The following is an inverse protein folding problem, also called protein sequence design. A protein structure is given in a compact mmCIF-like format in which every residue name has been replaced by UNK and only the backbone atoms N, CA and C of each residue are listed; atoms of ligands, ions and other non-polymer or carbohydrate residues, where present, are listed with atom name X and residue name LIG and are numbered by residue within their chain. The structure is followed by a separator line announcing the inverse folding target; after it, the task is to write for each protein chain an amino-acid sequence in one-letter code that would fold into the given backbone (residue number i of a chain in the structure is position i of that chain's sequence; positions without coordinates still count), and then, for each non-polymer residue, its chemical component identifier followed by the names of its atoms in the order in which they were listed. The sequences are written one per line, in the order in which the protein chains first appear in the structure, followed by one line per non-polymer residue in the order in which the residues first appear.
data_IF_860429380962
#
_entry.id   IF_860429380962
#
_cell.length_a   1.000
_cell.length_b   1.000
_cell.length_c   1.000
_cell.angle_alpha   90.00
_cell.angle_beta   90.00
_cell.angle_gamma   90.00
#
_symmetry.space_group_name_H-M   'P 1'
#
loop_
_entity.id
_entity.type
_entity.pdbx_description
1 polymer ?
#
# COMPACT_ATOMS: atom_id res chain seq x y z
N UNK A 1 -35.29 -20.12 -26.06
CA UNK A 1 -34.04 -19.71 -26.94
C UNK A 1 -33.69 -18.08 -26.98
N UNK A 2 -32.60 -17.78 -26.89
CA UNK A 2 -32.52 -16.14 -26.46
C UNK A 2 -31.67 -15.88 -28.09
N UNK A 3 -31.23 -14.69 -28.18
CA UNK A 3 -30.26 -14.30 -29.56
C UNK A 3 -29.25 -13.78 -28.51
N UNK A 4 -27.90 -12.94 -29.38
CA UNK A 4 -26.94 -12.53 -28.43
C UNK A 4 -26.98 -11.29 -28.05
N UNK A 5 -28.22 -10.64 -28.65
CA UNK A 5 -28.51 -8.85 -28.11
C UNK A 5 -29.31 -9.50 -26.70
N UNK A 6 -30.43 -10.32 -26.47
CA UNK A 6 -30.84 -10.66 -25.89
C UNK A 6 -30.60 -11.33 -24.62
N UNK A 7 -29.01 -12.29 -24.99
CA UNK A 7 -28.17 -12.99 -23.85
C UNK A 7 -27.81 -11.32 -23.03
N UNK A 8 -27.41 -10.70 -23.93
CA UNK A 8 -26.82 -9.35 -23.37
C UNK A 8 -27.55 -8.28 -22.46
N UNK A 9 -28.82 -8.34 -22.60
CA UNK A 9 -29.81 -7.77 -21.77
C UNK A 9 -29.54 -8.35 -20.71
N UNK A 10 -29.93 -9.55 -20.94
CA UNK A 10 -29.45 -10.42 -19.50
C UNK A 10 -28.57 -9.95 -18.63
N UNK A 11 -27.44 -10.55 -19.27
CA UNK A 11 -26.08 -9.80 -18.55
C UNK A 11 -25.83 -8.48 -17.88
N UNK A 12 -26.54 -7.54 -18.57
CA UNK A 12 -27.05 -5.91 -18.12
C UNK A 12 -27.68 -6.21 -16.69
N UNK A 13 -28.54 -7.09 -16.90
CA UNK A 13 -29.67 -6.97 -15.94
C UNK A 13 -29.26 -7.27 -14.89
N UNK A 14 -28.06 -8.39 -14.60
CA UNK A 14 -27.41 -9.33 -13.55
C UNK A 14 -26.09 -8.40 -12.90
N UNK A 15 -25.50 -7.20 -13.62
CA UNK A 15 -24.79 -6.18 -13.23
C UNK A 15 -23.51 -6.87 -14.08
N UNK A 16 -23.23 -7.99 -14.60
CA UNK A 16 -22.65 -8.75 -14.57
C UNK A 16 -21.28 -7.66 -16.11
N UNK A 17 -20.37 -6.87 -15.87
CA UNK A 17 -20.28 -6.33 -17.36
C UNK A 17 -19.27 -7.13 -18.26
N UNK A 18 -19.66 -7.15 -19.14
CA UNK A 18 -19.69 -8.48 -20.70
C UNK A 18 -19.96 -7.43 -22.25
N UNK A 19 -19.23 -7.71 -22.86
CA UNK A 19 -18.89 -7.13 -24.39
C UNK A 19 -20.00 -8.27 -25.27
N UNK A 20 -20.90 -7.93 -26.16
CA UNK A 20 -20.89 -8.65 -27.57
C UNK A 20 -20.35 -9.65 -28.27
N UNK A 21 -19.04 -8.98 -28.27
CA UNK A 21 -18.07 -9.86 -28.81
C UNK A 21 -17.22 -10.96 -28.35
N UNK A 22 -16.82 -10.77 -26.91
CA UNK A 22 -16.56 -11.80 -26.04
C UNK A 22 -17.75 -12.86 -25.75
N UNK A 23 -19.03 -12.68 -25.99
CA UNK A 23 -20.42 -13.56 -26.14
C UNK A 23 -19.81 -14.62 -27.28
N UNK A 24 -19.90 -13.92 -28.48
CA UNK A 24 -19.84 -14.04 -29.94
C UNK A 24 -18.65 -15.02 -30.15
N UNK A 25 -17.36 -14.68 -29.08
CA UNK A 25 -16.02 -15.42 -28.99
C UNK A 25 -15.97 -17.31 -28.01
N UNK A 26 -17.34 -17.00 -27.49
CA UNK A 26 -17.53 -18.18 -26.38
C UNK A 26 -18.30 -19.18 -27.19
N UNK A 27 -19.49 -18.57 -27.82
CA UNK A 27 -20.44 -19.21 -28.34
C UNK A 27 -19.13 -20.02 -29.74
N UNK A 28 -18.57 -19.09 -30.22
CA UNK A 28 -17.89 -20.18 -31.14
C UNK A 28 -16.59 -21.44 -30.51
N UNK A 29 -16.44 -21.01 -29.46
CA UNK A 29 -15.53 -21.74 -28.46
C UNK A 29 -16.34 -22.98 -28.01
N UNK A 30 -17.23 -23.05 -28.44
CA UNK A 30 -18.32 -24.13 -27.61
C UNK A 30 -18.34 -24.23 -26.45
N UNK A 31 -17.97 -22.97 -25.15
CA UNK A 31 -18.43 -22.95 -23.75
C UNK A 31 -19.92 -22.51 -23.49
N UNK A 32 -20.63 -22.45 -24.30
CA UNK A 32 -22.34 -22.76 -23.95
C UNK A 32 -22.77 -23.84 -25.13
N UNK A 33 -23.27 -24.79 -23.48
CA UNK A 33 -23.80 -25.45 -24.15
C UNK A 33 -25.33 -25.61 -25.34
N UNK A 34 -25.63 -26.28 -26.04
CA UNK A 34 -26.55 -26.64 -26.82
C UNK A 34 -27.03 -25.57 -27.66
N UNK A 35 -25.98 -24.40 -27.55
CA UNK A 35 -26.00 -23.10 -28.51
C UNK A 35 -25.74 -23.56 -30.13
N UNK A 36 -26.61 -23.21 -30.77
CA UNK A 36 -26.66 -23.17 -32.72
C UNK A 36 -26.80 -22.31 -33.05
N UNK A 37 -26.49 -22.14 -34.24
CA UNK A 37 -26.11 -21.74 -35.44
C UNK A 37 -27.83 -21.55 -35.84
N UNK A 38 -29.01 -20.74 -36.14
CA UNK A 38 -29.75 -21.21 -36.72
C UNK A 38 -29.01 -20.51 -38.23
N UNK A 39 -29.05 -19.61 -39.04
CA UNK A 39 -29.05 -19.27 -39.88
C UNK A 39 -27.61 -18.13 -39.82
N UNK A 40 -26.95 -17.98 -41.48
CA UNK A 40 -25.77 -17.00 -42.19
C UNK A 40 -26.67 -15.31 -41.33
N UNK A 41 -28.06 -15.28 -41.47
CA UNK A 41 -28.75 -13.99 -41.22
C UNK A 41 -29.21 -13.86 -39.76
N UNK A 42 -29.80 -14.85 -39.62
CA UNK A 42 -30.35 -14.60 -38.05
C UNK A 42 -29.36 -14.36 -36.60
N UNK A 43 -28.08 -15.55 -37.17
CA UNK A 43 -26.78 -16.22 -36.07
C UNK A 43 -27.51 -17.22 -35.50
N UNK A 44 -27.00 -16.45 -33.77
CA UNK A 44 -26.59 -17.97 -32.79
C UNK A 44 -28.12 -17.65 -31.96
N UNK A 45 -28.44 -19.11 -31.78
CA UNK A 45 -29.74 -19.06 -30.68
C UNK A 45 -29.17 -20.11 -29.86
N UNK A 46 -29.38 -19.53 -28.12
CA UNK A 46 -28.41 -19.95 -26.88
C UNK A 46 -29.85 -19.96 -26.06
N UNK A 47 -29.85 -20.97 -25.47
CA UNK A 47 -30.71 -21.84 -24.41
C UNK A 47 -30.27 -20.89 -23.23
N UNK A 48 -31.59 -20.65 -22.74
CA UNK A 48 -31.93 -19.40 -21.49
C UNK A 48 -31.32 -19.74 -20.33
N UNK A 49 -30.93 -21.35 -20.03
CA UNK A 49 -30.55 -21.88 -18.88
C UNK A 49 -29.29 -22.37 -19.18
N UNK A 50 -28.34 -21.94 -19.96
CA UNK A 50 -26.99 -21.73 -20.51
C UNK A 50 -26.82 -20.34 -19.97
N UNK A 51 -27.28 -19.46 -20.04
CA UNK A 51 -26.92 -18.19 -19.83
C UNK A 51 -27.00 -17.96 -18.29
N UNK A 52 -27.73 -18.38 -17.76
CA UNK A 52 -28.15 -18.30 -16.42
C UNK A 52 -27.04 -19.16 -15.54
N UNK A 53 -26.76 -20.03 -15.69
CA UNK A 53 -25.54 -20.80 -15.52
C UNK A 53 -24.00 -20.02 -15.37
N UNK A 54 -23.58 -19.07 -16.28
CA UNK A 54 -22.63 -18.62 -17.12
C UNK A 54 -22.59 -17.00 -16.14
N UNK A 55 -24.13 -16.39 -16.02
CA UNK A 55 -24.06 -15.36 -14.98
C UNK A 55 -23.41 -15.77 -13.99
N UNK A 56 -24.08 -16.52 -13.18
CA UNK A 56 -23.86 -17.23 -11.56
C UNK A 56 -22.67 -17.41 -11.49
N UNK A 57 -21.76 -17.84 -12.38
CA UNK A 57 -20.18 -18.26 -12.45
C UNK A 57 -20.22 -16.94 -12.16
N UNK A 58 -19.93 -15.72 -13.24
CA UNK A 58 -19.56 -15.22 -12.94
C UNK A 58 -19.91 -13.87 -11.52
N UNK A 59 -20.44 -13.90 -11.42
CA UNK A 59 -21.16 -13.36 -9.97
C UNK A 59 -20.59 -13.69 -8.85
N UNK A 60 -20.17 -15.11 -8.94
CA UNK A 60 -19.58 -15.74 -7.92
C UNK A 60 -17.90 -15.26 -8.01
N UNK A 61 -17.33 -14.94 -9.03
CA UNK A 61 -16.20 -14.51 -9.54
C UNK A 61 -15.79 -13.03 -8.74
N UNK A 62 -16.82 -12.12 -9.31
CA UNK A 62 -17.47 -10.77 -9.17
C UNK A 62 -17.29 -10.67 -7.37
N UNK A 63 -17.95 -11.24 -6.61
CA UNK A 63 -18.00 -11.22 -5.11
C UNK A 63 -16.14 -11.39 -4.86
N UNK A 64 -16.03 -12.74 -5.23
CA UNK A 64 -14.67 -13.02 -4.54
C UNK A 64 -13.76 -11.93 -5.01
N UNK A 65 -13.15 -11.08 -6.33
CA UNK A 65 -12.29 -10.12 -5.92
C UNK A 65 -12.77 -9.01 -4.96
N UNK A 66 -14.09 -8.87 -5.20
CA UNK A 66 -14.80 -7.77 -3.68
C UNK A 66 -14.12 -7.89 -2.48
N UNK A 67 -14.37 -9.24 -2.31
CA UNK A 67 -13.39 -10.22 -1.23
C UNK A 67 -12.64 -9.40 -0.88
N UNK A 68 -11.25 -9.75 -1.65
CA UNK A 68 -10.28 -9.36 -1.47
C UNK A 68 -9.63 -8.44 -1.20
N UNK A 69 -10.25 -6.91 -2.04
CA UNK A 69 -10.43 -5.72 -2.17
C UNK A 69 -10.32 -5.09 -0.84
N UNK A 70 -11.94 -5.67 -0.09
CA UNK A 70 -12.29 -5.55 1.24
C UNK A 70 -11.25 -5.60 2.28
N UNK A 71 -10.90 -7.18 2.19
CA UNK A 71 -9.56 -7.78 3.12
C UNK A 71 -8.61 -6.57 3.16
N UNK A 72 -7.77 -6.22 2.01
CA UNK A 72 -6.97 -5.67 1.76
C UNK A 72 -6.94 -4.18 2.54
N UNK A 73 -8.40 -3.10 2.00
CA UNK A 73 -8.65 -2.07 2.91
C UNK A 73 -9.22 -2.34 4.21
N UNK A 74 -9.60 -3.46 4.71
CA UNK A 74 -9.70 -3.31 6.75
C UNK A 74 -7.97 -3.95 6.82
N UNK A 75 -7.67 -4.32 6.52
CA UNK A 75 -6.12 -4.38 6.94
C UNK A 75 -5.20 -3.40 7.31
N UNK A 76 -5.26 -2.84 6.13
CA UNK A 76 -4.81 -1.15 6.02
C UNK A 76 -4.72 -0.28 7.16
N UNK A 77 -6.51 -0.49 7.27
CA UNK A 77 -7.13 0.36 8.42
C UNK A 77 -6.97 0.11 9.39
N UNK A 78 -6.62 -1.33 9.97
CA UNK A 78 -6.17 -1.89 11.24
C UNK A 78 -4.63 -1.52 11.79
N UNK A 79 -4.00 -1.55 10.61
CA UNK A 79 -2.91 -1.09 10.87
C UNK A 79 -2.50 0.38 10.72
N UNK A 80 -3.21 0.76 10.58
CA UNK A 80 -3.75 2.95 10.90
C UNK A 80 -3.67 2.82 12.22
N UNK A 81 -5.03 2.29 12.89
CA UNK A 81 -5.34 2.08 14.05
C UNK A 81 -4.68 1.48 15.02
N UNK A 82 -3.87 0.91 15.20
CA UNK A 82 -2.73 0.65 15.64
C UNK A 82 -1.45 1.18 15.53
N UNK A 83 -1.18 1.93 14.64
CA UNK A 83 -0.30 2.95 14.31
C UNK A 83 -0.67 4.04 15.43
N UNK A 84 -1.71 4.39 15.14
CA UNK A 84 -2.61 5.70 16.06
C UNK A 84 -2.54 5.51 17.35
N UNK A 85 -2.44 4.04 18.26
CA UNK A 85 -2.75 3.88 19.25
C UNK A 85 -1.71 3.77 19.88
N UNK A 86 -0.78 2.97 19.51
CA UNK A 86 0.81 3.48 19.33
C UNK A 86 0.94 4.79 20.11
N UNK A 87 0.93 5.61 19.15
CA UNK A 87 1.26 6.90 18.84
C UNK A 87 0.33 8.02 20.12
N UNK A 88 -1.02 7.53 20.50
CA UNK A 88 -1.73 7.76 21.58
C UNK A 88 -1.38 7.49 23.35
N UNK A 89 -0.42 6.29 23.05
CA UNK A 89 0.49 6.16 24.69
C UNK A 89 1.60 6.90 24.37
N UNK A 90 2.21 7.09 23.49
CA UNK A 90 3.43 7.97 23.79
C UNK A 90 2.73 9.05 24.18
N UNK A 91 2.14 9.66 24.20
CA UNK A 91 1.45 11.24 24.02
C UNK A 91 0.70 11.89 25.42
N UNK A 92 0.47 10.11 26.18
CA UNK A 92 0.10 10.17 27.55
C UNK A 92 1.29 10.17 28.74
N UNK A 93 2.37 9.39 27.88
CA UNK A 93 3.32 9.66 28.98
C UNK A 93 4.65 10.90 29.60
N UNK A 94 4.51 11.24 28.77
CA UNK A 94 5.44 12.67 28.65
C UNK A 94 6.66 12.25 27.99
N UNK A 95 6.86 13.33 26.96
CA UNK A 95 9.08 13.03 26.64
C UNK A 95 9.53 13.55 27.65
N UNK A 96 10.60 12.37 27.80
CA UNK A 96 11.41 13.11 28.74
C UNK A 96 12.96 14.22 28.33
N UNK A 97 12.85 13.56 26.75
CA UNK A 97 13.84 14.79 26.03
C UNK A 97 13.43 14.95 24.85
N UNK A 98 13.38 16.35 24.28
CA UNK A 98 12.93 16.71 22.71
C UNK A 98 14.28 17.05 22.80
N UNK A 99 14.68 17.50 20.73
CA UNK A 99 15.44 18.25 20.42
C UNK A 99 15.04 18.81 18.46
N UNK A 100 15.68 19.18 18.01
CA UNK A 100 15.49 19.30 16.60
C UNK A 100 16.69 18.28 15.27
N UNK A 101 16.53 17.95 14.55
CA UNK A 101 17.31 17.43 14.00
C UNK A 101 17.05 18.55 12.52
N UNK A 102 18.46 18.66 11.83
CA UNK A 102 18.72 19.79 11.03
C UNK A 102 19.34 19.14 10.16
N UNK A 103 18.57 18.99 8.60
CA UNK A 103 18.99 18.77 7.46
C UNK A 103 19.67 18.91 7.06
N UNK A 104 20.82 19.71 7.23
CA UNK A 104 22.12 19.91 6.60
C UNK A 104 22.98 18.94 7.82
N UNK A 105 22.65 18.67 8.82
CA UNK A 105 23.33 17.55 10.05
C UNK A 105 23.15 16.18 9.50
N UNK A 106 21.96 15.86 9.39
CA UNK A 106 21.88 14.44 8.58
C UNK A 106 22.19 14.51 7.58
N UNK A 107 22.59 15.63 6.68
CA UNK A 107 23.10 15.32 5.26
C UNK A 107 24.50 14.85 5.51
N UNK A 108 25.29 15.06 6.26
CA UNK A 108 26.50 15.14 6.81
C UNK A 108 26.62 13.62 7.73
N UNK A 109 26.02 13.46 8.66
CA UNK A 109 26.36 11.82 9.08
C UNK A 109 25.45 10.79 8.11
N UNK A 110 24.59 11.33 7.05
CA UNK A 110 24.19 10.47 6.02
C UNK A 110 25.11 9.40 5.67
N UNK A 111 24.68 7.51 5.78
CA UNK A 111 25.43 6.90 5.24
C UNK A 111 25.60 6.89 4.04
N UNK A 112 24.65 7.09 3.43
CA UNK A 112 24.54 7.45 1.43
C UNK A 112 24.81 8.33 1.10
N UNK A 113 25.95 8.97 0.84
CA UNK A 113 25.70 10.53 0.17
C UNK A 113 25.48 10.13 -1.48
N UNK A 114 24.15 10.17 -1.84
CA UNK A 114 23.87 10.49 -3.10
C UNK A 114 22.64 11.49 -2.81
N UNK A 115 22.71 12.12 -4.24
CA UNK A 115 21.59 12.86 -4.82
C UNK A 115 20.30 11.94 -4.74
N UNK A 116 20.14 10.91 -5.36
CA UNK A 116 18.93 9.94 -5.10
C UNK A 116 18.34 9.87 -3.80
N UNK A 117 19.24 9.15 -2.77
CA UNK A 117 19.10 8.91 -1.64
C UNK A 117 18.70 10.45 -0.74
N UNK A 118 19.17 11.16 -0.86
CA UNK A 118 18.78 12.42 -0.49
C UNK A 118 17.36 13.28 -0.86
N UNK A 119 16.91 13.18 -1.91
CA UNK A 119 15.56 13.72 -2.77
C UNK A 119 14.86 12.18 -1.79
N UNK A 120 14.90 11.28 -2.31
CA UNK A 120 13.95 10.14 -1.64
C UNK A 120 13.85 10.80 -0.15
N UNK A 121 14.61 10.62 0.99
CA UNK A 121 14.21 11.48 2.39
C UNK A 121 14.08 12.42 2.35
N UNK A 122 13.85 13.69 1.47
CA UNK A 122 13.52 14.91 1.97
C UNK A 122 11.78 14.33 1.31
N UNK A 123 11.46 14.02 0.24
CA UNK A 123 10.17 13.24 -0.21
C UNK A 123 9.32 12.55 1.27
N UNK A 124 10.16 11.43 1.77
CA UNK A 124 9.16 10.90 3.00
C UNK A 124 9.50 11.56 4.28
N UNK A 125 10.41 12.27 4.74
CA UNK A 125 10.32 12.91 5.83
C UNK A 125 10.36 14.50 5.65
N UNK A 126 11.40 15.60 5.35
CA UNK A 126 11.87 16.76 5.69
C UNK A 126 10.43 17.69 4.50
N UNK A 127 9.71 17.05 3.21
CA UNK A 127 8.75 17.36 2.77
C UNK A 127 7.20 17.10 3.15
N UNK A 128 7.31 15.98 3.97
CA UNK A 128 6.12 15.21 4.10
C UNK A 128 5.22 16.39 4.66
N UNK A 129 4.08 16.35 3.60
CA UNK A 129 2.72 17.13 3.86
C UNK A 129 3.19 18.38 3.81
N UNK A 130 4.41 19.02 2.99
CA UNK A 130 4.34 19.89 2.10
C UNK A 130 5.28 20.25 0.90
N UNK A 131 5.05 21.37 0.30
CA UNK A 131 5.91 21.05 -0.89
C UNK A 131 7.12 21.22 -1.35
N UNK A 132 8.07 22.01 -0.47
CA UNK A 132 9.71 22.75 -0.08
C UNK A 132 9.75 21.73 1.03
N UNK A 133 11.14 20.91 0.96
CA UNK A 133 11.43 20.03 2.23
C UNK A 133 12.13 21.70 3.37
N UNK A 134 11.93 20.95 4.35
CA UNK A 134 11.77 21.67 6.13
C UNK A 134 13.33 21.73 6.24
N UNK A 135 13.85 22.92 6.96
CA UNK A 135 14.75 22.96 7.23
C UNK A 135 15.50 21.96 8.75
N UNK A 136 14.51 22.23 9.32
CA UNK A 136 14.14 21.33 10.68
C UNK A 136 13.36 20.14 10.98
N UNK A 137 13.24 19.48 11.62
CA UNK A 137 11.91 18.88 11.90
C UNK A 137 12.32 18.32 13.28
N UNK A 138 11.31 18.24 14.48
CA UNK A 138 11.53 17.48 16.01
C UNK A 138 11.51 16.12 15.78
N UNK A 139 12.01 15.67 17.18
CA UNK A 139 12.03 14.47 17.49
C UNK A 139 12.16 14.30 19.12
N UNK A 140 11.42 13.09 19.74
CA UNK A 140 11.20 12.93 21.31
C UNK A 140 11.65 11.79 21.42
N UNK A 141 12.36 11.78 22.89
CA UNK A 141 12.97 10.42 23.31
C UNK A 141 11.81 10.55 24.45
N UNK A 142 12.52 9.34 24.95
CA UNK A 142 11.30 8.37 25.99
C UNK A 142 11.97 6.80 26.13
N UNK A 143 12.57 6.39 27.39
CA UNK A 143 12.24 5.43 27.99
C UNK A 143 13.36 3.98 26.79
N UNK A 144 13.74 4.61 26.02
CA UNK A 144 14.76 4.39 24.98
C UNK A 144 14.30 4.27 23.47
N UNK A 145 13.30 4.69 23.20
CA UNK A 145 12.35 5.29 22.18
C UNK A 145 12.97 6.59 21.50
N UNK A 146 13.02 6.81 20.48
CA UNK A 146 12.76 8.00 19.01
C UNK A 146 12.01 8.04 18.55
N UNK A 147 10.55 8.90 18.39
CA UNK A 147 9.90 9.34 17.91
C UNK A 147 9.92 10.60 17.31
N UNK A 148 9.37 10.35 15.75
CA UNK A 148 9.94 11.49 14.85
C UNK A 148 8.13 11.84 14.28
N UNK A 149 7.83 12.80 14.69
CA UNK A 149 6.37 12.65 14.77
C UNK A 149 6.01 12.83 12.58
N UNK A 150 6.99 14.24 11.72
CA UNK A 150 6.96 14.43 10.54
C UNK A 150 7.83 12.79 9.81
N UNK A 151 7.10 12.25 9.93
CA UNK A 151 7.02 10.88 9.36
C UNK A 151 6.51 9.33 9.88
N UNK A 152 6.11 9.85 11.04
CA UNK A 152 5.45 9.12 11.80
C UNK A 152 6.16 7.90 11.86
N UNK A 153 7.66 7.89 12.23
CA UNK A 153 8.16 6.93 12.71
C UNK A 153 8.71 7.02 14.26
N UNK A 154 8.34 5.53 14.32
CA UNK A 154 9.12 5.49 15.71
C UNK A 154 10.01 4.19 15.92
N UNK A 155 11.64 4.70 16.51
CA UNK A 155 12.79 3.72 16.04
C UNK A 155 12.85 3.13 18.36
N UNK A 156 12.47 2.06 18.14
CA UNK A 156 13.50 1.21 19.36
C UNK A 156 14.88 1.14 18.95
N UNK A 157 15.31 1.94 20.33
CA UNK A 157 17.24 1.58 20.15
C UNK A 157 17.85 0.05 20.54
N UNK A 158 16.44 -0.62 21.14
CA UNK A 158 17.00 -2.03 21.69
C UNK A 158 16.56 -3.14 20.43
N UNK A 159 15.55 -2.93 19.36
CA UNK A 159 15.26 -4.01 18.86
C UNK A 159 16.32 -4.01 17.19
N UNK A 160 16.83 -2.92 17.24
CA UNK A 160 17.29 -3.19 15.82
C UNK A 160 18.73 -3.15 15.85
N UNK A 161 19.66 -4.09 15.06
CA UNK A 161 21.27 -4.35 14.92
C UNK A 161 22.03 -2.93 15.21
N UNK A 162 21.47 -2.06 15.14
CA UNK A 162 22.08 -0.49 15.58
C UNK A 162 22.89 -0.16 17.28
N UNK A 163 22.59 -1.16 18.32
CA UNK A 163 23.51 -1.19 19.44
C UNK A 163 25.16 -2.29 18.69
N UNK A 164 25.12 -3.16 18.08
CA UNK A 164 26.55 -3.72 17.33
C UNK A 164 27.36 -2.29 16.13
N UNK A 165 26.61 -1.09 16.11
CA UNK A 165 27.20 -0.33 14.77
C UNK A 165 27.99 0.90 16.01
N UNK A 166 27.88 0.68 16.94
CA UNK A 166 27.94 1.92 18.02
C UNK A 166 28.45 1.61 19.49
N UNK A 167 28.70 0.26 19.89
CA UNK A 167 28.97 -0.42 21.44
C UNK A 167 30.38 0.82 22.28
N UNK A 168 31.22 1.48 21.07
CA UNK A 168 32.31 2.55 21.22
C UNK A 168 31.45 3.81 21.43
N UNK A 169 30.19 4.31 21.29
CA UNK A 169 29.42 5.48 21.36
C UNK A 169 28.55 5.50 22.62
N UNK A 170 28.05 4.97 23.61
CA UNK A 170 28.13 4.82 24.94
C UNK A 170 27.69 6.92 25.31
N UNK A 171 28.82 7.61 25.17
CA UNK A 171 28.92 8.93 25.25
C UNK A 171 28.32 9.82 24.92
N UNK A 172 27.96 9.23 23.36
CA UNK A 172 27.36 10.77 22.10
C UNK A 172 25.88 11.30 22.73
N UNK A 173 25.91 12.38 22.70
CA UNK A 173 24.90 13.45 22.90
C UNK A 173 23.40 12.99 22.16
N UNK A 174 22.55 12.49 22.73
CA UNK A 174 21.45 12.57 22.09
C UNK A 174 20.83 12.74 21.09
N UNK A 175 21.05 14.29 20.60
CA UNK A 175 20.57 14.75 19.45
C UNK A 175 21.52 14.05 18.40
N UNK A 176 22.32 13.36 18.55
CA UNK A 176 23.84 12.65 17.40
C UNK A 176 22.92 11.20 17.38
N UNK A 177 22.74 10.80 18.38
CA UNK A 177 22.25 9.39 18.39
C UNK A 177 20.53 9.50 17.22
N UNK A 178 20.31 10.11 17.84
CA UNK A 178 18.44 10.61 16.91
C UNK A 178 19.04 10.92 15.75
N UNK A 179 19.93 11.48 15.12
CA UNK A 179 20.15 11.65 13.76
C UNK A 179 20.92 10.05 12.83
N UNK A 180 21.86 9.63 13.70
CA UNK A 180 22.47 8.40 13.05
C UNK A 180 20.88 7.59 13.08
N UNK A 181 19.90 7.36 14.53
CA UNK A 181 19.49 6.04 14.24
C UNK A 181 18.29 6.47 13.34
N UNK A 182 17.84 7.53 12.93
CA UNK A 182 16.94 8.21 11.63
C UNK A 182 17.72 7.83 10.42
N UNK A 183 18.59 8.00 10.28
CA UNK A 183 19.77 8.08 9.36
C UNK A 183 19.74 6.62 8.57
N UNK A 184 20.12 6.04 9.56
CA UNK A 184 20.04 4.21 9.56
C UNK A 184 18.47 3.80 8.52
N UNK A 185 17.29 4.15 9.57
CA UNK A 185 16.20 3.62 8.90
C UNK A 185 15.96 4.28 7.45
N UNK A 186 16.45 5.21 7.24
CA UNK A 186 16.39 5.38 5.33
C UNK A 186 17.31 4.83 4.57
N UNK A 187 18.31 4.56 5.44
CA UNK A 187 19.25 3.59 4.76
C UNK A 187 18.46 2.67 4.07
N UNK A 188 18.07 2.03 4.83
CA UNK A 188 17.53 0.28 5.44
C UNK A 188 16.05 0.84 3.96
N UNK A 189 15.27 1.61 4.44
CA UNK A 189 14.11 1.48 3.83
C UNK A 189 14.20 1.88 1.87
N UNK A 190 15.42 2.86 1.58
CA UNK A 190 15.71 3.41 0.45
C UNK A 190 16.48 2.09 0.07
N UNK A 191 17.27 1.23 0.14
CA UNK A 191 17.81 -0.18 -0.48
C UNK A 191 16.46 -1.24 -0.68
N UNK A 192 15.69 -1.12 0.29
CA UNK A 192 14.36 -1.66 0.01
C UNK A 192 13.09 -1.50 -1.28
N UNK A 193 13.44 -0.34 -1.30
CA UNK A 193 12.60 1.13 -2.05
C UNK A 193 13.39 0.82 -3.79
N UNK A 194 14.97 0.14 -3.93
CA UNK A 194 15.54 0.21 -4.83
C UNK A 194 15.75 -1.13 -5.09
N UNK A 195 14.70 -2.49 -4.69
CA UNK A 195 14.93 -3.73 -5.24
C UNK A 195 13.67 -3.54 -5.91
#
# INVERSE_FOLDING_TARGET
MLTVSQAMEKFKQAEVPQNEEVLRRWLRKGKIECAVIHSKKEGWLIPEDSIKVLIEEKKKKVQVKNKYQKAYNDGYQQAMADFRSHMRKWIVFGYEKSGSIKRSEFRQIAPLNSDKYFKFVDQHYFARGVAKPRQSTDYFYSEGFFCYPIGSIVIDTQEVPFNEIYEEEKDLHLDTLAILMLSEYFRLYYIEYCK
#
